data_IF_055988708218
#
_entry.id   IF_055988708218
#
_cell.length_a   1.000
_cell.length_b   1.000
_cell.length_c   1.000
_cell.angle_alpha   90.00
_cell.angle_beta   90.00
_cell.angle_gamma   90.00
#
_symmetry.space_group_name_H-M   'P 1'
#
loop_
_entity.id
_entity.type
_entity.pdbx_description
1 polymer ?
#
# COMPACT_ATOMS: atom_id res chain seq x y z
N UNK A 1 26.14 -23.21 -31.31
CA UNK A 1 25.03 -23.44 -30.83
C UNK A 1 24.14 -22.60 -29.91
N UNK A 2 23.98 -21.69 -30.18
CA UNK A 2 23.64 -20.80 -29.00
C UNK A 2 22.13 -21.71 -28.03
N UNK A 3 22.43 -21.68 -26.80
CA UNK A 3 21.06 -22.03 -26.06
C UNK A 3 20.09 -21.21 -26.23
N UNK A 4 19.03 -21.73 -26.21
CA UNK A 4 17.63 -20.79 -26.15
C UNK A 4 17.76 -20.75 -25.03
N UNK A 5 18.00 -19.18 -24.24
CA UNK A 5 17.15 -18.29 -23.33
C UNK A 5 15.74 -18.74 -23.27
N UNK A 6 15.65 -19.61 -22.17
CA UNK A 6 13.42 -19.32 -21.66
C UNK A 6 13.88 -18.25 -21.96
N UNK A 7 12.97 -17.44 -22.37
CA UNK A 7 12.30 -16.13 -21.77
C UNK A 7 11.33 -16.66 -20.31
N UNK A 8 12.32 -15.80 -19.15
CA UNK A 8 11.05 -15.62 -18.41
C UNK A 8 10.03 -15.32 -18.70
N UNK A 9 8.86 -15.58 -17.77
CA UNK A 9 7.63 -15.50 -18.32
C UNK A 9 7.37 -13.60 -17.43
N UNK A 10 6.69 -12.87 -18.42
CA UNK A 10 6.88 -11.48 -18.14
C UNK A 10 6.12 -11.29 -17.26
N UNK A 11 6.42 -10.91 -15.96
CA UNK A 11 5.71 -10.25 -14.82
C UNK A 11 5.22 -9.21 -15.07
N UNK A 12 4.08 -9.37 -15.34
CA UNK A 12 3.44 -7.78 -15.62
C UNK A 12 1.94 -7.31 -14.73
N UNK A 13 2.41 -6.49 -13.84
CA UNK A 13 1.24 -5.47 -13.33
C UNK A 13 0.05 -5.70 -13.66
N UNK A 14 -1.11 -6.40 -13.35
CA UNK A 14 -2.40 -6.10 -14.15
C UNK A 14 -3.34 -5.29 -14.22
N UNK A 15 -3.00 -3.96 -14.18
CA UNK A 15 -3.58 -2.80 -14.07
C UNK A 15 -4.71 -2.70 -13.58
N UNK A 16 -5.83 -3.66 -14.96
CA UNK A 16 -7.37 -3.58 -15.11
C UNK A 16 -7.57 -4.37 -13.72
N UNK A 17 -6.97 -5.64 -13.10
CA UNK A 17 -7.42 -6.34 -12.17
C UNK A 17 -7.04 -5.27 -10.76
N UNK A 18 -6.24 -4.89 -10.65
CA UNK A 18 -6.17 -3.66 -9.12
C UNK A 18 -7.01 -2.65 -9.44
N UNK A 19 -7.16 -1.81 -11.06
CA UNK A 19 -8.76 -1.48 -10.72
C UNK A 19 -10.22 -2.24 -10.42
N UNK A 20 -10.47 -3.80 -10.42
CA UNK A 20 -11.37 -3.76 -10.23
C UNK A 20 -11.35 -4.30 -8.49
N UNK A 21 -10.08 -4.39 -7.92
CA UNK A 21 -9.94 -4.36 -6.66
C UNK A 21 -10.71 -2.93 -6.14
N UNK A 22 -10.42 -1.83 -6.40
CA UNK A 22 -10.73 -0.66 -6.17
C UNK A 22 -12.12 -0.57 -5.93
N UNK A 23 -12.63 -0.98 -7.17
CA UNK A 23 -14.31 -1.01 -7.37
C UNK A 23 -14.80 -2.14 -6.60
N UNK A 24 -14.55 -3.33 -5.92
CA UNK A 24 -14.84 -3.81 -5.10
C UNK A 24 -14.60 -3.56 -3.91
N UNK A 25 -13.96 -2.78 -3.48
CA UNK A 25 -13.25 -1.97 -1.90
C UNK A 25 -14.82 -0.60 -1.85
N UNK A 26 -14.82 -0.21 -2.52
CA UNK A 26 -15.89 0.89 -3.00
C UNK A 26 -17.43 0.04 -2.95
N UNK A 27 -17.61 -0.82 -3.62
CA UNK A 27 -18.95 -1.47 -3.69
C UNK A 27 -19.09 -2.20 -2.05
N UNK A 28 -18.20 -1.77 -1.21
CA UNK A 28 -18.54 -2.69 0.33
C UNK A 28 -18.98 -1.42 1.05
N UNK A 29 -18.96 -0.16 0.82
CA UNK A 29 -18.99 0.88 1.47
C UNK A 29 -18.07 1.67 1.95
N UNK A 30 -18.19 2.53 2.30
CA UNK A 30 -16.76 2.90 3.38
C UNK A 30 -16.54 2.25 4.63
N UNK A 31 -15.40 2.00 4.66
CA UNK A 31 -14.68 1.13 5.23
C UNK A 31 -14.51 1.44 6.47
N UNK A 32 -15.31 2.21 7.19
CA UNK A 32 -15.21 2.91 8.24
C UNK A 32 -14.94 1.56 9.61
N UNK A 33 -13.39 1.73 10.49
CA UNK A 33 -13.35 0.96 11.57
C UNK A 33 -14.82 0.58 12.12
N UNK A 34 -14.87 -0.71 12.78
CA UNK A 34 -16.08 -1.43 13.32
C UNK A 34 -17.42 -1.38 12.87
N UNK A 35 -17.29 -0.80 11.18
CA UNK A 35 -18.39 -1.00 10.07
C UNK A 35 -18.71 -2.44 9.74
N UNK A 36 -19.57 -2.95 8.88
CA UNK A 36 -19.74 -4.10 8.35
C UNK A 36 -19.22 -4.04 7.07
N UNK A 37 -18.74 -2.92 6.33
CA UNK A 37 -17.86 -2.90 5.83
C UNK A 37 -16.63 -3.05 5.85
N UNK A 38 -16.12 -2.54 6.50
CA UNK A 38 -14.62 -3.15 7.70
C UNK A 38 -14.37 -4.31 7.73
N UNK A 39 -15.03 -4.97 7.70
CA UNK A 39 -15.35 -6.22 8.68
C UNK A 39 -15.24 -6.95 6.98
N UNK A 40 -15.97 -6.65 6.06
CA UNK A 40 -15.65 -7.09 4.97
C UNK A 40 -14.59 -7.18 3.70
N UNK A 41 -14.46 -6.24 4.03
CA UNK A 41 -12.83 -5.90 3.24
C UNK A 41 -11.35 -6.71 4.03
N UNK A 42 -11.95 -7.04 5.19
CA UNK A 42 -10.64 -7.67 5.88
C UNK A 42 -10.50 -9.04 5.80
N UNK A 43 -11.87 -9.89 5.56
CA UNK A 43 -12.40 -11.11 5.01
C UNK A 43 -11.75 -11.28 3.54
N UNK A 44 -12.34 -10.32 2.70
CA UNK A 44 -11.79 -10.25 1.47
C UNK A 44 -10.12 -10.15 1.28
N UNK A 45 -9.52 -9.00 2.02
CA UNK A 45 -7.96 -9.20 2.34
C UNK A 45 -7.36 -10.92 2.50
N UNK A 46 -7.79 -10.92 3.38
CA UNK A 46 -6.98 -11.99 3.83
C UNK A 46 -7.76 -13.24 2.91
N UNK A 47 -8.47 -13.71 2.31
CA UNK A 47 -9.31 -14.75 1.55
C UNK A 47 -7.79 -14.54 0.17
N UNK A 48 -7.75 -12.75 -0.11
CA UNK A 48 -7.06 -13.06 -1.32
C UNK A 48 -5.57 -13.12 -0.82
N UNK A 49 -4.98 -13.10 -0.22
CA UNK A 49 -3.70 -13.09 0.67
C UNK A 49 -3.11 -14.65 0.44
N UNK A 50 -4.51 -15.61 1.17
CA UNK A 50 -4.51 -17.09 1.25
C UNK A 50 -4.24 -17.53 -0.29
N UNK A 51 -5.54 -17.38 -0.95
CA UNK A 51 -5.22 -17.43 -2.29
C UNK A 51 -4.29 -17.38 -3.06
N UNK A 52 -3.56 -16.77 -3.30
CA UNK A 52 -2.15 -16.37 -3.59
C UNK A 52 -1.07 -16.77 -2.80
N UNK A 53 -1.27 -18.12 -1.69
CA UNK A 53 0.14 -18.63 -1.10
C UNK A 53 0.62 -17.64 -0.11
N UNK A 54 0.14 -16.68 0.10
CA UNK A 54 0.73 -15.64 1.38
C UNK A 54 0.59 -16.66 2.69
N UNK A 55 1.58 -16.76 4.09
CA UNK A 55 0.98 -16.70 4.99
C UNK A 55 0.23 -15.37 5.76
N UNK A 56 -1.26 -16.05 6.71
CA UNK A 56 -1.92 -14.27 6.54
C UNK A 56 -1.88 -14.58 8.19
N UNK A 57 -1.92 -13.18 8.91
CA UNK A 57 -1.89 -12.70 10.21
C UNK A 57 -2.66 -11.85 10.59
N UNK A 58 -3.32 -11.75 11.63
CA UNK A 58 -4.62 -10.78 12.01
C UNK A 58 -3.84 -9.93 13.03
N UNK A 59 -3.53 -8.69 13.19
CA UNK A 59 -2.90 -8.00 14.59
C UNK A 59 -4.41 -7.50 15.13
N UNK A 60 -4.97 -7.70 15.69
CA UNK A 60 -5.67 -7.15 16.69
C UNK A 60 -5.30 -6.50 17.97
N UNK A 61 -5.85 -5.44 18.58
CA UNK A 61 -5.11 -4.67 19.70
C UNK A 61 -6.13 -3.56 19.67
N UNK A 62 -5.84 -2.44 21.01
CA UNK A 62 -6.52 -1.34 21.26
C UNK A 62 -5.64 -0.29 21.58
N UNK A 63 -5.36 0.36 20.87
CA UNK A 63 -4.90 1.75 21.20
C UNK A 63 -5.63 3.07 21.11
N UNK A 64 -5.51 3.67 21.93
CA UNK A 64 -5.90 5.03 22.58
C UNK A 64 -7.61 4.83 22.27
N UNK A 65 -8.01 3.70 22.82
CA UNK A 65 -9.50 2.88 23.07
C UNK A 65 -10.20 2.80 21.88
N UNK A 66 -9.33 3.11 20.76
CA UNK A 66 -9.82 2.70 19.74
C UNK A 66 -9.47 1.10 19.07
N UNK A 67 -10.02 -0.03 18.67
CA UNK A 67 -10.04 -0.86 18.25
C UNK A 67 -9.29 -1.09 16.70
N UNK A 68 -8.41 -1.47 16.80
CA UNK A 68 -6.96 -1.60 15.42
C UNK A 68 -7.00 -3.32 14.98
N UNK A 69 -7.25 -3.11 13.56
CA UNK A 69 -7.06 -5.34 12.98
C UNK A 69 -5.88 -4.97 12.22
N UNK A 70 -5.40 -4.72 11.98
CA UNK A 70 -3.87 -4.71 10.80
C UNK A 70 -4.24 -6.20 10.24
N UNK A 71 -3.67 -6.24 8.93
CA UNK A 71 -3.97 -7.45 7.97
C UNK A 71 -2.73 -7.61 7.56
N UNK A 72 -1.91 -8.95 7.50
CA UNK A 72 -0.57 -8.81 7.03
C UNK A 72 -0.39 -10.32 6.38
N UNK A 73 -0.07 -10.17 4.86
CA UNK A 73 0.48 -11.06 4.77
C UNK A 73 2.15 -11.59 4.44
N UNK A 74 2.24 -12.39 4.63
CA UNK A 74 4.01 -12.94 4.52
C UNK A 74 4.54 -13.95 3.54
N UNK A 75 5.33 -13.45 3.20
CA UNK A 75 6.35 -14.58 1.81
C UNK A 75 7.29 -14.50 1.68
N UNK A 76 8.15 -15.85 1.97
CA UNK A 76 9.52 -16.32 2.03
C UNK A 76 10.01 -16.39 3.42
N UNK A 77 11.58 -15.97 3.53
CA UNK A 77 11.76 -16.29 4.85
C UNK A 77 13.51 -15.37 4.99
N UNK A 78 14.36 -15.15 5.68
CA UNK A 78 15.70 -14.85 6.11
C UNK A 78 15.30 -13.25 5.54
N UNK A 79 16.57 -12.65 5.02
CA UNK A 79 16.77 -10.90 4.66
C UNK A 79 17.19 -11.46 3.58
N UNK A 80 17.15 -10.29 2.47
CA UNK A 80 16.42 -8.94 3.14
C UNK A 80 15.28 -8.90 3.49
N UNK A 81 14.48 -8.87 4.81
CA UNK A 81 12.81 -8.71 5.25
C UNK A 81 12.55 -7.04 4.76
N UNK A 82 11.62 -6.96 3.67
CA UNK A 82 10.93 -5.97 3.47
C UNK A 82 9.63 -6.04 3.86
N UNK A 83 8.91 -4.82 4.20
CA UNK A 83 7.65 -4.57 4.69
C UNK A 83 6.79 -3.37 3.03
N UNK A 84 5.77 -3.91 2.51
CA UNK A 84 4.88 -2.90 1.49
C UNK A 84 4.12 -2.83 2.44
N UNK A 85 3.81 -1.43 2.71
CA UNK A 85 2.20 -1.24 3.89
C UNK A 85 1.39 -0.55 2.86
N UNK A 86 -0.13 -0.22 3.40
CA UNK A 86 -1.16 0.50 2.71
C UNK A 86 -2.15 0.73 3.71
N UNK A 87 -2.76 1.93 3.97
CA UNK A 87 -4.06 1.63 4.91
C UNK A 87 -5.32 1.18 3.98
N UNK A 88 -6.53 0.84 4.70
CA UNK A 88 -7.37 0.50 4.10
C UNK A 88 -9.13 0.57 5.17
N UNK A 89 -8.89 1.42 5.87
CA UNK A 89 -9.59 1.77 6.66
C UNK A 89 -10.07 3.58 5.51
N UNK A 90 -11.09 4.11 6.18
CA UNK A 90 -11.49 5.18 5.15
C UNK A 90 -12.02 6.75 6.22
N UNK A 91 -11.89 7.31 6.08
CA UNK A 91 -12.41 8.25 6.84
C UNK A 91 -13.67 8.39 6.99
N UNK A 92 -14.01 8.97 8.34
CA UNK A 92 -15.47 8.87 8.51
C UNK A 92 -16.19 10.22 8.03
N UNK A 93 -15.64 11.29 7.61
CA UNK A 93 -15.91 12.62 7.38
C UNK A 93 -14.97 12.75 5.99
N UNK A 94 -16.35 13.54 4.97
CA UNK A 94 -15.72 14.44 4.06
C UNK A 94 -15.20 15.83 4.30
N UNK A 95 -14.92 16.08 5.19
CA UNK A 95 -14.72 17.21 5.74
C UNK A 95 -14.00 18.28 4.74
N UNK A 96 -13.52 18.18 3.92
CA UNK A 96 -12.39 18.65 2.62
C UNK A 96 -14.00 19.10 1.29
N UNK A 97 -14.98 18.43 2.13
CA UNK A 97 -16.01 18.50 0.67
C UNK A 97 -16.28 19.89 0.33
N UNK A 98 -15.73 20.06 -1.20
CA UNK A 98 -16.67 21.65 -1.26
C UNK A 98 -18.48 21.42 -1.49
N UNK A 99 -19.36 20.74 -1.45
CA UNK A 99 -20.36 20.89 -0.99
C UNK A 99 -20.62 20.83 0.63
N UNK A 100 -21.10 22.25 1.38
CA UNK A 100 -21.06 21.95 2.68
C UNK A 100 -22.24 20.76 3.33
N UNK A 101 -22.71 20.62 2.36
CA UNK A 101 -24.13 19.60 2.84
C UNK A 101 -23.19 18.31 3.16
N UNK A 102 -22.19 18.07 2.28
CA UNK A 102 -22.10 16.32 2.27
C UNK A 102 -20.63 16.15 3.42
N UNK A 103 -20.60 17.42 4.10
CA UNK A 103 -19.16 17.10 4.82
C UNK A 103 -19.19 16.14 6.16
N UNK A 104 -20.17 15.97 6.57
CA UNK A 104 -20.24 14.93 7.52
C UNK A 104 -20.86 13.57 6.83
N UNK A 105 -20.91 13.38 5.75
CA UNK A 105 -20.86 12.29 4.87
C UNK A 105 -19.45 11.43 4.92
N UNK A 106 -19.66 10.20 4.98
CA UNK A 106 -18.22 9.15 5.28
C UNK A 106 -17.61 9.16 3.45
N UNK A 107 -16.48 9.24 3.45
CA UNK A 107 -15.08 9.35 2.15
C UNK A 107 -15.33 7.93 1.86
N UNK A 108 -15.96 8.08 0.40
CA UNK A 108 -15.57 6.61 -0.22
C UNK A 108 -14.67 6.21 -0.77
N UNK A 109 -13.23 7.02 -0.68
CA UNK A 109 -12.18 6.24 -0.16
C UNK A 109 -11.58 5.08 -1.93
N UNK A 110 -11.39 5.92 -2.81
CA UNK A 110 -11.19 4.87 -3.60
C UNK A 110 -9.67 4.98 -4.08
N UNK A 111 -8.95 6.54 -4.01
CA UNK A 111 -7.64 6.58 -3.91
C UNK A 111 -7.02 6.22 -2.62
N UNK A 112 -8.07 7.25 -1.79
CA UNK A 112 -6.99 7.32 0.03
C UNK A 112 -7.49 5.77 0.61
N UNK A 113 -6.73 5.02 0.91
CA UNK A 113 -6.85 3.46 0.88
C UNK A 113 -7.52 3.05 0.27
N UNK A 114 -7.84 2.81 -0.74
CA UNK A 114 -8.13 2.12 -1.77
C UNK A 114 -6.95 1.54 -2.88
N UNK A 115 -6.27 2.67 -3.16
CA UNK A 115 -5.65 2.36 -4.06
C UNK A 115 -4.15 1.88 -3.84
N UNK A 116 -3.89 1.61 -2.61
CA UNK A 116 -2.72 1.05 -2.04
C UNK A 116 -2.99 -0.21 -1.62
N UNK A 117 -4.29 -0.42 -1.42
CA UNK A 117 -4.45 -1.93 -0.91
C UNK A 117 -4.74 -2.83 -2.16
N UNK A 118 -4.94 -2.14 -3.65
CA UNK A 118 -5.33 -2.56 -4.70
C UNK A 118 -3.87 -2.47 -5.19
N UNK A 119 -2.96 -1.81 -5.08
CA UNK A 119 -1.13 -1.80 -5.84
C UNK A 119 -0.74 -3.09 -5.04
N UNK A 120 -1.21 -3.30 -3.40
CA UNK A 120 -0.02 -4.34 -2.70
C UNK A 120 -0.84 -5.76 -2.74
N UNK A 121 -2.41 -5.92 -3.54
CA UNK A 121 -3.00 -7.28 -3.42
C UNK A 121 -2.83 -7.57 -4.96
N UNK A 122 -2.38 -7.04 -6.02
CA UNK A 122 -1.92 -6.98 -7.24
C UNK A 122 -0.45 -7.77 -7.35
N UNK A 123 0.19 -7.05 -6.35
CA UNK A 123 2.13 -7.55 -6.08
C UNK A 123 1.80 -8.98 -5.40
N UNK A 124 0.73 -9.26 -4.38
CA UNK A 124 0.44 -10.55 -4.31
C UNK A 124 0.04 -11.80 -4.83
N UNK A 125 -0.42 -11.50 -6.16
CA UNK A 125 -0.75 -12.33 -7.04
C UNK A 125 0.57 -12.57 -7.73
N UNK A 126 1.68 -11.94 -8.09
CA UNK A 126 2.62 -11.99 -9.02
C UNK A 126 3.53 -12.63 -8.37
N UNK A 127 4.40 -11.61 -7.29
CA UNK A 127 5.10 -12.03 -6.67
C UNK A 127 5.91 -13.61 -6.28
N UNK A 128 4.69 -14.66 -5.49
CA UNK A 128 4.89 -15.98 -5.70
C UNK A 128 5.04 -16.44 -7.46
N UNK A 129 4.47 -16.46 -8.29
CA UNK A 129 4.89 -16.56 -9.29
C UNK A 129 6.44 -16.06 -10.09
N UNK A 130 6.90 -14.97 -9.41
CA UNK A 130 7.76 -14.33 -10.25
C UNK A 130 9.06 -15.34 -9.33
N UNK A 131 8.92 -15.86 -7.94
CA UNK A 131 9.65 -16.21 -7.02
C UNK A 131 9.50 -17.75 -7.23
N UNK A 132 8.78 -18.60 -7.99
CA UNK A 132 8.35 -19.81 -8.35
C UNK A 132 9.97 -20.61 -9.09
N UNK A 133 10.47 -21.76 -7.85
CA UNK A 133 11.46 -22.32 -7.74
C UNK A 133 11.25 -23.47 -9.45
N UNK A 134 12.05 -23.55 -10.00
CA UNK A 134 12.29 -23.88 -11.23
C UNK A 134 11.96 -25.33 -11.27
N UNK A 135 11.91 -26.03 -10.39
CA UNK A 135 11.31 -27.15 -10.26
C UNK A 135 9.69 -27.30 -10.01
N UNK A 136 8.95 -26.07 -9.50
CA UNK A 136 7.85 -25.74 -9.02
C UNK A 136 7.93 -26.18 -7.43
N UNK A 137 8.48 -25.92 -6.95
CA UNK A 137 8.83 -25.94 -5.11
C UNK A 137 9.05 -24.59 -4.52
N UNK A 138 9.33 -24.53 -3.16
CA UNK A 138 9.71 -23.87 -2.33
C UNK A 138 10.22 -22.13 -3.45
N UNK A 139 9.51 -21.39 -2.94
CA UNK A 139 9.81 -20.09 -3.50
C UNK A 139 11.50 -19.61 -3.39
N UNK A 140 12.23 -19.38 -4.63
CA UNK A 140 13.25 -18.87 -4.96
C UNK A 140 13.55 -17.77 -4.13
N UNK A 141 12.86 -16.96 -3.54
CA UNK A 141 13.13 -15.58 -3.02
C UNK A 141 14.59 -16.36 -1.60
N UNK A 142 15.37 -15.37 -1.97
CA UNK A 142 15.99 -15.26 -1.01
C UNK A 142 15.96 -14.06 0.14
N UNK A 143 14.63 -13.98 0.88
CA UNK A 143 14.24 -13.60 2.14
C UNK A 143 12.70 -12.89 2.00
N UNK A 144 12.47 -12.40 2.89
CA UNK A 144 10.90 -12.21 3.25
C UNK A 144 10.20 -10.95 2.79
N UNK A 145 9.27 -10.89 2.61
CA UNK A 145 8.60 -9.84 1.90
C UNK A 145 6.99 -9.57 3.01
N UNK A 146 6.30 -9.26 3.37
CA UNK A 146 5.30 -8.81 4.24
C UNK A 146 4.72 -7.43 3.13
N UNK A 147 3.36 -7.93 3.41
CA UNK A 147 1.99 -6.93 3.11
C UNK A 147 1.51 -6.61 4.45
N UNK A 148 1.08 -5.33 4.76
CA UNK A 148 0.93 -5.18 5.96
C UNK A 148 -0.21 -4.01 5.71
N UNK A 149 -1.65 -4.21 5.45
CA UNK A 149 -2.70 -3.08 5.77
C UNK A 149 -2.90 -2.45 6.51
N UNK A 150 -2.86 -1.59 7.10
CA UNK A 150 -3.20 -0.85 7.79
C UNK A 150 -4.44 -0.41 8.49
N UNK A 151 -4.82 -0.98 10.10
CA UNK A 151 -6.07 0.41 10.14
C UNK A 151 -6.22 1.03 10.62
N UNK A 152 -7.44 2.27 10.89
CA UNK A 152 -7.26 3.08 11.65
C UNK A 152 -6.78 4.27 11.24
N UNK A 153 -5.96 4.61 10.65
CA UNK A 153 -4.84 5.83 9.82
C UNK A 153 -6.09 6.90 9.64
N UNK A 154 -7.26 6.81 8.89
CA UNK A 154 -7.55 8.13 7.93
C UNK A 154 -8.66 8.75 9.08
N UNK A 155 -8.64 8.71 10.35
CA UNK A 155 -9.33 9.24 11.60
C UNK A 155 -9.13 10.18 12.29
N UNK A 156 -7.61 10.85 11.93
CA UNK A 156 -7.17 11.65 12.60
C UNK A 156 -8.32 13.04 12.86
N UNK A 157 -8.40 14.21 14.13
CA UNK A 157 -8.69 14.85 14.01
C UNK A 157 -10.31 15.02 15.06
N UNK A 158 -10.79 13.70 14.71
CA UNK A 158 -11.85 13.28 15.07
C UNK A 158 -12.37 12.91 16.69
N UNK A 159 -13.13 13.24 16.79
CA UNK A 159 -13.26 13.18 18.93
C UNK A 159 -13.14 11.58 18.94
N UNK A 160 -11.83 11.59 19.14
CA UNK A 160 -11.32 9.92 20.18
C UNK A 160 -10.85 9.33 19.16
N UNK A 161 -10.36 9.88 18.08
CA UNK A 161 -9.47 9.21 16.71
C UNK A 161 -8.03 10.11 16.66
N UNK A 162 -7.35 9.57 16.99
CA UNK A 162 -5.90 10.06 16.06
C UNK A 162 -5.56 9.44 14.30
N UNK A 163 -4.28 10.16 14.01
CA UNK A 163 -4.18 9.65 12.66
C UNK A 163 -2.86 8.13 13.13
N UNK A 164 -2.80 7.53 11.85
CA UNK A 164 -1.75 5.90 11.89
C UNK A 164 -1.76 5.51 13.31
N UNK A 165 -3.36 4.93 13.58
CA UNK A 165 -2.96 4.35 15.05
C UNK A 165 -3.23 2.73 14.39
N UNK A 166 -3.04 2.17 13.36
CA UNK A 166 -2.47 1.06 12.09
C UNK A 166 -1.23 0.38 13.04
N UNK A 167 -0.46 1.41 12.36
CA UNK A 167 0.82 1.63 11.91
C UNK A 167 1.99 1.48 13.42
N UNK A 168 1.41 2.46 14.06
CA UNK A 168 1.67 2.54 15.74
C UNK A 168 1.80 1.62 16.12
N UNK A 169 0.67 0.78 16.43
CA UNK A 169 0.61 -0.32 17.28
C UNK A 169 1.03 -1.42 16.61
N UNK A 170 1.17 -1.61 14.63
CA UNK A 170 2.07 -2.68 14.19
C UNK A 170 3.21 -2.73 14.82
N UNK A 171 3.89 -1.18 14.55
CA UNK A 171 5.35 -0.85 14.75
C UNK A 171 5.80 -1.63 16.17
N UNK A 172 4.70 -1.06 17.02
CA UNK A 172 5.28 -0.96 19.19
C UNK A 172 4.95 -2.17 19.30
N UNK A 173 4.55 -3.45 18.41
CA UNK A 173 4.68 -5.05 18.71
C UNK A 173 5.76 -5.72 18.01
N UNK A 174 6.52 -5.28 17.09
CA UNK A 174 7.80 -5.97 16.16
C UNK A 174 8.46 -6.45 17.05
N UNK A 175 8.50 -7.59 17.31
CA UNK A 175 9.99 -8.27 18.11
C UNK A 175 11.15 -8.42 17.37
N UNK A 176 11.54 -8.14 15.78
CA UNK A 176 12.14 -7.72 15.38
C UNK A 176 12.39 -6.39 13.99
N UNK A 177 13.02 -6.40 13.32
CA UNK A 177 13.10 -5.28 12.86
C UNK A 177 13.32 -5.48 11.11
N UNK A 178 12.37 -5.18 10.37
CA UNK A 178 12.38 -5.22 8.83
C UNK A 178 13.87 -4.76 8.60
N UNK A 179 14.25 -4.86 7.35
CA UNK A 179 15.63 -4.15 7.09
C UNK A 179 14.90 -2.57 5.90
N UNK A 180 13.69 -2.63 5.34
CA UNK A 180 12.97 -1.51 4.88
C UNK A 180 11.40 -1.75 5.27
N UNK A 181 10.41 -0.42 5.00
CA UNK A 181 9.20 -0.33 4.64
C UNK A 181 9.03 0.72 3.82
N UNK A 182 8.30 0.41 2.96
CA UNK A 182 7.84 0.94 1.78
C UNK A 182 6.14 1.36 2.01
N UNK A 183 5.67 2.29 2.11
CA UNK A 183 4.06 3.01 2.52
C UNK A 183 3.78 3.18 0.77
N UNK A 184 2.58 3.08 0.48
CA UNK A 184 1.64 2.97 -0.32
C UNK A 184 0.61 3.94 -0.46
N UNK A 185 -0.07 5.19 -0.39
CA UNK A 185 -1.06 5.94 -0.62
C UNK A 185 -1.40 6.77 -1.32
N UNK A 186 -2.62 6.56 -1.66
CA UNK A 186 -3.12 7.58 -2.39
C UNK A 186 -3.01 7.53 -4.00
N UNK A 187 -1.66 6.52 -4.44
CA UNK A 187 -1.45 6.19 -5.79
C UNK A 187 -2.65 6.28 -7.04
N UNK A 188 -3.70 6.31 -6.97
CA UNK A 188 -4.38 6.13 -8.47
C UNK A 188 -4.82 7.63 -8.61
N UNK A 189 -4.28 8.64 -8.24
CA UNK A 189 -4.90 9.87 -9.47
C UNK A 189 -4.43 9.87 -10.94
N UNK A 190 -5.54 10.18 -12.07
CA UNK A 190 -5.31 10.17 -13.05
C UNK A 190 -4.34 11.90 -13.57
N UNK A 191 -3.63 12.56 -12.74
CA UNK A 191 -2.80 12.88 -13.07
C UNK A 191 -1.51 12.58 -11.83
N UNK A 192 -1.17 11.29 -12.03
CA UNK A 192 -0.25 11.05 -10.76
C UNK A 192 1.08 11.71 -11.13
N UNK A 193 1.81 12.64 -9.83
CA UNK A 193 2.51 12.94 -9.67
C UNK A 193 3.46 12.54 -8.37
N UNK A 194 4.41 11.85 -8.02
CA UNK A 194 5.22 11.18 -6.87
C UNK A 194 6.13 12.18 -6.49
N UNK A 195 6.29 12.99 -5.40
CA UNK A 195 7.55 13.95 -5.29
C UNK A 195 8.11 13.08 -4.02
N UNK A 196 9.02 13.17 -3.86
CA UNK A 196 10.23 12.78 -3.22
C UNK A 196 9.27 13.24 -1.61
N UNK A 197 8.75 12.33 -0.37
CA UNK A 197 8.23 12.84 0.37
C UNK A 197 9.60 13.10 1.64
N UNK A 198 9.70 14.55 2.47
CA UNK A 198 10.57 15.02 2.96
C UNK A 198 11.17 13.87 4.76
N UNK A 199 10.08 13.63 5.37
CA UNK A 199 10.49 12.59 6.14
C UNK A 199 10.81 11.36 6.10
N UNK A 200 10.75 10.49 4.48
CA UNK A 200 11.26 9.67 4.24
C UNK A 200 12.68 9.63 4.13
N UNK A 201 12.84 7.98 4.21
CA UNK A 201 14.84 7.75 4.03
C UNK A 201 15.36 8.10 2.97
N UNK A 202 16.01 9.06 2.61
CA UNK A 202 16.84 9.74 1.55
C UNK A 202 17.30 8.06 0.94
N UNK A 203 18.01 7.23 1.39
CA UNK A 203 18.52 6.35 0.06
C UNK A 203 17.42 5.25 0.28
N UNK A 204 16.43 5.33 0.80
CA UNK A 204 15.51 4.52 0.46
C UNK A 204 14.50 4.84 -0.92
N UNK A 205 13.99 6.07 -0.64
CA UNK A 205 13.60 6.99 -1.54
C UNK A 205 14.32 7.22 -2.92
N UNK A 206 15.58 7.20 -3.06
CA UNK A 206 16.27 7.11 -4.65
C UNK A 206 16.39 6.13 -4.49
N UNK A 207 16.44 4.77 -4.08
CA UNK A 207 16.62 3.69 -4.89
C UNK A 207 15.38 3.19 -5.59
N UNK A 208 14.31 3.59 -5.29
CA UNK A 208 12.58 3.40 -5.41
C UNK A 208 12.71 4.32 -6.68
N UNK A 209 12.82 5.64 -6.46
CA UNK A 209 12.63 6.61 -7.99
C UNK A 209 13.89 5.98 -9.28
N UNK A 210 14.90 5.42 -8.80
CA UNK A 210 15.94 5.49 -9.42
C UNK A 210 15.77 3.50 -10.09
N UNK A 211 14.81 3.22 -9.77
CA UNK A 211 14.35 1.92 -10.40
C UNK A 211 12.79 2.26 -11.01
N UNK A 212 11.93 3.64 -10.65
CA UNK A 212 10.98 3.77 -11.81
C UNK A 212 11.54 4.90 -12.83
N UNK A 213 12.74 5.81 -12.59
CA UNK A 213 13.70 5.56 -13.80
C UNK A 213 14.29 5.11 -15.26
N UNK A 214 14.62 3.73 -14.51
CA UNK A 214 14.83 3.06 -15.08
C UNK A 214 14.32 1.79 -16.18
N UNK A 215 12.83 2.28 -15.95
CA UNK A 215 11.79 1.45 -16.29
C UNK A 215 10.60 2.87 -16.75
N UNK A 216 11.64 4.08 -17.07
CA UNK A 216 10.88 5.15 -17.59
C UNK A 216 9.53 5.36 -17.09
N UNK A 217 9.31 5.76 -16.21
CA UNK A 217 8.54 6.17 -15.19
C UNK A 217 8.72 7.77 -14.14
N UNK A 218 10.24 8.53 -14.96
CA UNK A 218 10.44 9.70 -14.11
C UNK A 218 9.60 10.87 -14.60
N UNK A 219 8.88 10.57 -15.69
CA UNK A 219 7.62 12.15 -15.80
C UNK A 219 6.73 11.56 -14.45
N UNK A 220 6.41 10.48 -13.70
CA UNK A 220 5.60 10.43 -12.91
C UNK A 220 6.28 10.90 -11.33
N UNK A 221 7.80 10.06 -11.38
CA UNK A 221 8.45 9.82 -9.66
C UNK A 221 9.10 10.71 -10.20
N UNK A 222 8.79 12.08 -9.35
CA UNK A 222 10.04 13.75 -9.60
C UNK A 222 10.48 13.24 -8.75
N UNK A 223 12.54 13.11 -9.74
CA UNK A 223 13.52 13.13 -8.04
C UNK A 223 13.57 14.55 -7.37
N UNK A 224 13.45 14.81 -6.44
CA UNK A 224 13.20 16.06 -5.95
C UNK A 224 11.89 16.10 -4.95
N UNK A 225 12.81 16.61 -3.16
CA UNK A 225 11.45 16.70 -2.52
C UNK A 225 10.73 17.79 -2.73
N UNK A 226 10.01 17.80 -1.51
CA UNK A 226 8.62 18.49 -1.78
C UNK A 226 7.64 18.97 -0.95
N UNK A 227 7.30 17.71 -0.20
CA UNK A 227 6.02 17.70 0.83
C UNK A 227 6.46 17.02 1.77
N UNK A 228 5.92 17.18 3.61
CA UNK A 228 6.17 16.80 4.33
C UNK A 228 4.66 16.39 5.49
N UNK A 229 4.48 14.63 5.48
CA UNK A 229 3.44 14.25 5.91
C UNK A 229 3.21 13.04 7.57
N UNK A 230 2.49 13.33 8.07
CA UNK A 230 2.32 12.62 9.15
C UNK A 230 2.07 11.24 8.49
N UNK A 231 2.70 10.22 8.07
CA UNK A 231 1.54 8.72 7.27
C UNK A 231 2.25 7.38 8.13
N UNK A 232 2.04 6.64 7.59
CA UNK A 232 2.30 5.42 8.46
C UNK A 232 2.97 5.06 8.15
N UNK A 233 4.20 5.51 7.29
CA UNK A 233 6.37 5.18 7.76
C UNK A 233 6.58 5.68 8.94
N UNK A 234 6.35 7.04 9.48
CA UNK A 234 6.69 7.35 10.53
C UNK A 234 6.93 6.82 11.74
N UNK A 235 5.74 5.55 12.10
CA UNK A 235 6.62 4.83 13.36
C UNK A 235 7.17 4.18 13.00
N UNK A 236 7.80 3.51 11.64
CA UNK A 236 8.77 3.19 11.59
C UNK A 236 10.49 4.10 11.73
N UNK A 237 10.48 4.71 10.83
CA UNK A 237 11.04 5.87 10.97
C UNK A 237 11.90 6.40 12.64
N UNK A 238 10.54 6.52 13.26
CA UNK A 238 10.84 6.40 14.74
C UNK A 238 11.42 5.58 15.45
N UNK A 239 11.17 4.01 15.12
CA UNK A 239 11.83 3.35 15.61
C UNK A 239 12.93 2.27 14.85
N UNK A 240 13.62 3.31 14.10
CA UNK A 240 15.10 3.24 13.64
C UNK A 240 15.11 2.07 12.11
N UNK A 241 13.41 1.95 11.86
CA UNK A 241 13.82 1.36 10.63
C UNK A 241 13.67 2.47 9.36
N UNK A 242 14.47 1.91 8.41
CA UNK A 242 14.38 3.19 6.86
C UNK A 242 13.01 2.42 6.57
N UNK A 243 12.32 4.02 6.41
CA UNK A 243 11.27 3.91 6.02
C UNK A 243 10.86 4.97 4.54
N UNK A 244 10.06 4.57 3.29
CA UNK A 244 9.82 5.49 2.35
C UNK A 244 7.91 5.41 2.47
N UNK A 245 7.78 7.19 2.17
CA UNK A 245 5.79 6.60 1.65
C UNK A 245 6.15 7.37 -0.33
N UNK A 246 5.20 6.38 -0.69
CA UNK A 246 4.82 6.78 -1.96
C UNK A 246 3.57 7.51 -1.93
N UNK A 247 3.06 8.75 -2.29
CA UNK A 247 1.91 9.07 -1.78
C UNK A 247 2.27 10.89 -3.26
N UNK A 248 0.79 10.76 -3.38
CA UNK A 248 0.44 11.68 -4.43
C UNK A 248 -0.19 13.10 -3.59
N UNK A 249 0.43 13.74 -3.39
CA UNK A 249 -0.12 15.21 -2.76
C UNK A 249 -0.93 16.44 -3.80
N UNK A 250 -1.22 16.22 -4.67
CA UNK A 250 -1.83 16.80 -5.50
C UNK A 250 -3.06 16.42 -6.40
N UNK A 251 -3.55 15.12 -5.38
CA UNK A 251 -4.99 14.65 -5.52
C UNK A 251 -6.13 15.56 -5.15
N UNK A 252 -6.99 16.29 -5.92
CA UNK A 252 -8.22 17.10 -5.63
C UNK A 252 -9.08 16.90 -4.63
N UNK A 253 -9.15 15.05 -4.54
CA UNK A 253 -10.25 14.81 -4.38
C UNK A 253 -10.52 14.18 -2.66
N UNK A 254 -9.28 14.52 -2.19
CA UNK A 254 -8.62 14.36 -0.66
C UNK A 254 -9.93 14.15 -0.02
N UNK A 255 -9.94 13.57 1.30
CA UNK A 255 -11.19 13.99 1.82
C UNK A 255 -12.49 14.42 1.69
N UNK A 256 -12.62 14.02 0.05
CA UNK A 256 -14.12 14.32 -0.24
C UNK A 256 -15.20 13.16 -0.53
N UNK A 257 -16.49 13.38 -1.05
CA UNK A 257 -17.18 12.32 -1.17
C UNK A 257 -17.09 12.05 -2.90
N UNK A 258 -15.94 13.21 -3.44
CA UNK A 258 -15.61 12.79 -4.84
C UNK A 258 -14.74 11.82 -4.91
N UNK A 259 -13.93 11.21 -3.67
CA UNK A 259 -12.82 10.01 -3.97
C UNK A 259 -13.71 8.84 -4.12
N UNK A 260 -13.66 8.24 -5.72
CA UNK A 260 -14.53 7.19 -5.83
C UNK A 260 -13.73 7.05 -7.05
N UNK A 261 -13.98 5.69 -7.59
CA UNK A 261 -13.33 5.13 -8.74
C UNK A 261 -13.23 5.76 -10.10
N UNK A 262 -14.35 6.51 -10.26
CA UNK A 262 -13.99 7.46 -11.44
C UNK A 262 -12.95 8.72 -11.14
N UNK A 263 -12.25 9.28 -10.39
CA UNK A 263 -11.07 9.81 -10.45
C UNK A 263 -10.08 8.71 -9.99
N UNK A 264 -9.46 7.60 -10.10
CA UNK A 264 -8.56 6.91 -10.31
C UNK A 264 -8.25 6.41 -11.69
N UNK A 265 -6.79 6.11 -12.11
CA UNK A 265 -6.54 5.48 -13.29
C UNK A 265 -5.75 4.12 -12.66
N UNK A 266 -6.25 3.10 -13.85
CA UNK A 266 -5.24 1.69 -13.70
C UNK A 266 -3.89 2.14 -14.36
N UNK A 267 -3.71 3.31 -15.04
CA UNK A 267 -2.18 3.38 -15.63
C UNK A 267 -1.33 4.28 -14.67
N UNK A 268 -1.86 4.36 -13.25
CA UNK A 268 -1.30 5.16 -12.33
C UNK A 268 -0.74 4.04 -11.27
N UNK A 269 -1.87 3.14 -11.45
CA UNK A 269 -1.96 2.15 -10.54
C UNK A 269 -0.64 1.00 -10.74
N UNK A 270 -0.55 1.03 -12.17
CA UNK A 270 0.31 -0.05 -13.00
C UNK A 270 1.74 0.87 -12.92
N UNK A 271 1.78 2.08 -13.00
CA UNK A 271 3.13 2.94 -12.90
C UNK A 271 3.66 2.75 -11.39
N UNK A 272 2.93 3.05 -10.19
CA UNK A 272 3.34 2.44 -9.40
C UNK A 272 3.70 1.13 -9.06
N UNK A 273 2.58 0.07 -9.46
CA UNK A 273 2.59 -1.19 -9.26
C UNK A 273 4.32 -2.08 -9.75
N UNK A 274 4.04 -1.47 -11.19
CA UNK A 274 5.56 -1.72 -11.64
C UNK A 274 6.70 -1.35 -11.04
N UNK A 275 6.67 -0.64 -10.61
CA UNK A 275 7.58 0.61 -10.01
C UNK A 275 8.32 -0.35 -8.91
N UNK A 276 7.31 -0.87 -8.09
CA UNK A 276 7.33 -1.32 -6.81
C UNK A 276 8.06 -3.01 -6.78
N UNK A 277 7.08 -3.31 -8.02
CA UNK A 277 7.63 -4.86 -8.45
C UNK A 277 9.30 -4.71 -8.79
N UNK A 278 9.43 -3.69 -9.62
CA UNK A 278 11.30 -3.65 -9.99
C UNK A 278 12.04 -3.20 -9.02
N UNK A 279 11.61 -2.58 -8.09
CA UNK A 279 12.63 -2.43 -7.23
C UNK A 279 12.29 -3.32 -6.13
N UNK A 280 11.30 -4.04 -5.56
CA UNK A 280 11.05 -5.24 -5.07
C UNK A 280 12.03 -6.31 -5.55
N UNK A 281 12.30 -6.70 -6.83
CA UNK A 281 12.68 -7.79 -7.33
C UNK A 281 14.71 -7.33 -7.52
N UNK A 282 14.74 -6.12 -7.28
CA UNK A 282 16.34 -5.77 -7.14
C UNK A 282 17.05 -6.38 -5.83
N UNK A 283 16.05 -6.57 -5.16
CA UNK A 283 16.66 -6.34 -3.70
C UNK A 283 17.03 -8.28 -3.32
N UNK A 284 16.81 -8.85 -4.28
CA UNK A 284 16.27 -10.11 -3.87
C UNK A 284 17.61 -10.58 -5.32
#
# INVERSE_FOLDING_TARGET
MNAMGKSQPEIEFDSLRAYQDIEYQVALGPRIPGTEAHQKIQEWMLQKLQLNGWETEVQNTTIEDQPVSNIIGKFGQGKPWIILGAHYDTRIYADLDPDLSKTLEPVPGANDGGSGVAVLLELARQLPAHFQGADGSNPDLQGTIWLVFFDAEDNGRIEGWDWILGSRAFVAELQSYPDAAVIVDMVGDKNLKIYQEENSDDRLTREIWDSAEGIGYEDYFLPYEKYAVLDDHVPFLEAGIPAADIIDFEYAYWHTTSDTPDNVSAESLEIVGKTLLAWLISQY
#
